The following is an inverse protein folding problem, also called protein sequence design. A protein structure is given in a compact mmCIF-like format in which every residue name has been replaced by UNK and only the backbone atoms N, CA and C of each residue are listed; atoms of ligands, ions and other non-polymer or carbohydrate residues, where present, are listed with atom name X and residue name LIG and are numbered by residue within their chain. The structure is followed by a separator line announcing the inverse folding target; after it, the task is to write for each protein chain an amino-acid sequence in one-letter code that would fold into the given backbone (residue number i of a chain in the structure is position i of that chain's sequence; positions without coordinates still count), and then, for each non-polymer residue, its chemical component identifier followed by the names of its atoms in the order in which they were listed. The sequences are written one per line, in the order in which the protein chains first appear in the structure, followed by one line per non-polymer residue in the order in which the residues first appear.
data_IF_772960120110
#
_entry.id   IF_772960120110
#
_cell.length_a   1.000
_cell.length_b   1.000
_cell.length_c   1.000
_cell.angle_alpha   90.00
_cell.angle_beta   90.00
_cell.angle_gamma   90.00
#
_symmetry.space_group_name_H-M   'P 1'
#
loop_
_entity.id
_entity.type
_entity.pdbx_description
1 polymer ?
#
# COMPACT_ATOMS: atom_id res chain seq x y z
N UNK A 1 5.87 -16.78 -13.10
CA UNK A 1 6.20 -16.02 -11.79
C UNK A 1 6.53 -14.43 -12.64
N UNK A 2 6.16 -13.42 -11.56
CA UNK A 2 6.52 -12.28 -12.01
C UNK A 2 7.14 -11.61 -10.65
N UNK A 3 8.21 -10.72 -10.38
CA UNK A 3 8.00 -9.62 -9.19
C UNK A 3 7.50 -8.39 -9.91
N UNK A 4 6.30 -8.19 -8.83
CA UNK A 4 5.76 -7.16 -8.61
C UNK A 4 5.69 -6.25 -7.44
N UNK A 5 5.75 -4.61 -7.79
CA UNK A 5 6.27 -3.46 -6.69
C UNK A 5 4.98 -3.04 -6.47
N UNK A 6 4.20 -2.71 -5.35
CA UNK A 6 3.21 -1.73 -5.67
C UNK A 6 3.78 -0.37 -4.38
N UNK A 7 3.11 0.45 -5.27
CA UNK A 7 3.31 1.97 -4.40
C UNK A 7 2.32 2.20 -3.36
N UNK A 8 2.15 2.79 -2.68
CA UNK A 8 1.24 3.77 -1.74
C UNK A 8 0.35 4.76 -2.21
N UNK A 9 -1.24 4.38 -2.43
CA UNK A 9 -1.55 5.40 -3.66
C UNK A 9 -2.23 6.16 -2.44
N UNK A 10 -2.78 5.93 -1.24
CA UNK A 10 -3.27 6.64 -0.07
C UNK A 10 -3.15 5.62 1.29
N UNK A 11 -2.62 6.24 2.46
CA UNK A 11 -2.70 5.31 3.81
C UNK A 11 -3.51 4.52 4.22
N UNK A 12 -4.35 3.65 3.52
CA UNK A 12 -5.39 2.63 4.25
C UNK A 12 -5.09 1.37 3.63
N UNK A 13 -4.84 0.76 4.72
CA UNK A 13 -5.05 -0.89 4.21
C UNK A 13 -5.77 -1.74 2.72
N UNK A 14 -6.88 -0.65 2.72
CA UNK A 14 -7.51 -0.74 1.57
C UNK A 14 -6.58 -0.86 0.05
N UNK A 15 -5.69 -0.13 0.17
CA UNK A 15 -4.48 0.29 -0.91
C UNK A 15 -3.62 -1.20 -1.85
N UNK A 16 -3.60 -1.79 -0.62
CA UNK A 16 -2.78 -2.97 -0.65
C UNK A 16 -3.94 -4.14 -0.91
N UNK A 17 -4.39 -4.27 0.22
CA UNK A 17 -5.11 -5.91 1.02
C UNK A 17 -6.44 -5.88 0.13
N UNK A 18 -7.19 -4.63 0.14
CA UNK A 18 -8.19 -5.08 -0.39
C UNK A 18 -8.03 -4.75 -2.15
N UNK A 19 -7.17 -4.04 -2.74
CA UNK A 19 -6.93 -3.65 -3.89
C UNK A 19 -6.26 -5.00 -4.69
N UNK A 20 -5.23 -5.51 -4.19
CA UNK A 20 -4.75 -6.52 -4.57
C UNK A 20 -5.40 -7.99 -4.57
N UNK A 21 -6.16 -8.51 -3.13
CA UNK A 21 -6.62 -10.09 -3.22
C UNK A 21 -8.38 -10.13 -3.16
N UNK A 22 -9.30 -9.14 -3.43
CA UNK A 22 -10.62 -8.93 -3.76
C UNK A 22 -10.62 -9.97 -5.02
N UNK A 23 -11.41 -10.69 -4.77
CA UNK A 23 -11.73 -11.38 -6.01
C UNK A 23 -12.77 -10.86 -7.07
N UNK A 24 -12.96 -9.69 -7.29
CA UNK A 24 -13.60 -8.76 -7.83
C UNK A 24 -12.86 -8.14 -8.30
N UNK A 25 -11.54 -7.93 -8.15
CA UNK A 25 -10.77 -7.16 -8.92
C UNK A 25 -9.66 -8.11 -9.75
N UNK A 26 -9.76 -9.44 -9.59
CA UNK A 26 -8.81 -10.24 -9.86
C UNK A 26 -8.54 -9.82 -11.93
N UNK A 27 -7.39 -9.91 -12.30
CA UNK A 27 -6.99 -9.61 -13.77
C UNK A 27 -6.48 -8.27 -13.59
N UNK A 28 -6.80 -7.30 -12.52
CA UNK A 28 -6.24 -6.13 -12.63
C UNK A 28 -4.66 -5.82 -12.67
N UNK A 29 -4.20 -4.83 -12.71
CA UNK A 29 -2.83 -4.45 -12.80
C UNK A 29 -1.87 -5.18 -11.33
N UNK A 30 -2.93 -4.96 -10.24
CA UNK A 30 -2.78 -4.98 -8.88
C UNK A 30 -3.01 -6.73 -8.36
N UNK A 31 -4.45 -6.93 -9.06
CA UNK A 31 -4.89 -8.43 -8.37
C UNK A 31 -4.52 -8.95 -9.31
N UNK A 32 -3.15 -9.61 -10.02
CA UNK A 32 -2.71 -9.90 -10.84
C UNK A 32 -2.23 -11.76 -10.75
N UNK A 33 -2.14 -11.91 -9.62
CA UNK A 33 -2.40 -13.82 -8.87
C UNK A 33 -3.59 -13.99 -9.49
N UNK A 34 -5.30 -13.40 -9.40
CA UNK A 34 -6.03 -14.01 -9.89
C UNK A 34 -6.99 -14.35 -8.63
N UNK A 35 -5.75 -14.45 -6.93
CA UNK A 35 -6.61 -14.64 -6.59
C UNK A 35 -8.02 -15.09 -5.76
N UNK A 36 -8.28 -16.23 -5.05
CA UNK A 36 -9.63 -16.26 -5.32
C UNK A 36 -9.97 -17.12 -3.77
N UNK A 37 -10.52 -15.96 -2.43
CA UNK A 37 -10.71 -16.91 -1.25
C UNK A 37 -12.26 -16.15 -0.87
N UNK A 38 -12.75 -16.49 -1.30
CA UNK A 38 -14.89 -16.37 -0.41
C UNK A 38 -14.50 -15.44 1.22
N UNK A 39 -13.62 -16.36 1.95
CA UNK A 39 -13.64 -15.58 3.22
C UNK A 39 -13.11 -14.28 3.26
N UNK A 40 -11.79 -14.30 2.35
CA UNK A 40 -11.33 -12.86 2.33
C UNK A 40 -12.04 -11.79 1.79
N UNK A 41 -12.93 -12.34 0.62
CA UNK A 41 -13.85 -11.40 0.18
C UNK A 41 -14.70 -10.66 0.92
N UNK A 42 -15.53 -11.66 2.18
CA UNK A 42 -16.39 -11.18 3.25
C UNK A 42 -15.86 -10.57 3.89
N UNK A 43 -14.46 -11.30 4.39
CA UNK A 43 -13.92 -9.78 5.43
C UNK A 43 -13.74 -8.49 5.02
N UNK A 44 -13.13 -8.05 3.73
CA UNK A 44 -13.11 -7.07 2.94
C UNK A 44 -14.46 -6.23 2.54
N UNK A 45 -15.45 -7.20 2.58
CA UNK A 45 -16.35 -6.45 2.27
C UNK A 45 -16.93 -5.52 3.58
N UNK A 46 -16.88 -6.48 4.98
CA UNK A 46 -16.94 -6.06 6.31
C UNK A 46 -16.73 -4.82 6.61
N UNK A 47 -15.35 -5.13 6.55
CA UNK A 47 -13.68 -3.93 6.55
C UNK A 47 -14.13 -2.36 5.68
N UNK A 48 -15.12 -2.55 4.70
CA UNK A 48 -15.25 -1.54 3.85
C UNK A 48 -16.47 -0.37 4.48
N UNK A 49 -17.43 -1.22 5.26
CA UNK A 49 -18.85 -1.32 5.72
C UNK A 49 -18.63 -0.81 7.39
N UNK A 50 -17.37 -0.76 7.52
CA UNK A 50 -17.06 0.22 8.81
C UNK A 50 -16.59 1.27 8.92
N UNK A 51 -16.82 1.77 9.97
CA UNK A 51 -16.13 3.38 10.44
C UNK A 51 -15.35 3.40 11.38
N UNK A 52 -15.65 2.65 12.17
CA UNK A 52 -14.71 2.34 13.40
C UNK A 52 -13.13 1.61 13.12
N UNK A 53 -12.23 2.59 13.42
CA UNK A 53 -10.83 2.65 13.14
C UNK A 53 -10.47 0.82 13.35
N UNK A 54 -10.88 0.78 14.59
CA UNK A 54 -9.96 -0.49 15.34
C UNK A 54 -10.47 -1.58 15.09
N UNK A 55 -11.79 -1.89 14.94
CA UNK A 55 -12.91 -3.01 14.12
C UNK A 55 -12.67 -3.10 13.23
N UNK A 56 -12.33 -2.32 12.05
CA UNK A 56 -11.48 -2.36 10.51
C UNK A 56 -10.47 -2.74 10.50
N UNK A 57 -9.58 -2.55 11.32
CA UNK A 57 -8.00 -2.72 11.57
C UNK A 57 -7.98 -4.75 11.70
N UNK A 58 -9.04 -4.71 12.76
CA UNK A 58 -9.09 -6.37 12.79
C UNK A 58 -9.60 -7.08 11.81
N UNK A 59 -10.55 -6.62 11.14
CA UNK A 59 -10.83 -7.50 10.21
C UNK A 59 -9.67 -7.15 8.83
N UNK A 60 -8.86 -6.30 8.69
CA UNK A 60 -7.82 -6.35 7.81
C UNK A 60 -6.56 -7.26 8.03
N UNK A 61 -6.75 -7.26 9.61
CA UNK A 61 -5.51 -8.39 10.02
C UNK A 61 -5.84 -9.60 9.99
N UNK A 62 -7.32 -10.27 9.86
CA UNK A 62 -7.77 -11.35 9.68
C UNK A 62 -7.65 -12.08 8.50
N UNK A 63 -8.37 -11.04 7.57
CA UNK A 63 -7.63 -11.34 5.98
C UNK A 63 -6.16 -11.15 6.07
N UNK A 64 -5.53 -10.75 6.57
CA UNK A 64 -3.83 -11.25 6.31
C UNK A 64 -3.20 -12.22 6.30
N UNK A 65 -4.15 -12.69 7.93
CA UNK A 65 -3.49 -14.22 8.13
C UNK A 65 -3.87 -15.44 7.15
N UNK A 66 -5.11 -15.34 6.25
CA UNK A 66 -5.73 -16.15 5.92
C UNK A 66 -5.03 -15.80 4.37
N UNK A 67 -4.44 -14.75 4.03
CA UNK A 67 -3.81 -14.50 2.95
C UNK A 67 -2.23 -14.92 3.21
N UNK A 68 -2.07 -15.12 4.52
CA UNK A 68 -0.06 -15.48 4.91
C UNK A 68 -0.65 -17.16 4.61
N UNK A 69 -1.73 -17.95 5.12
CA UNK A 69 -1.89 -19.22 5.00
C UNK A 69 -1.85 -19.83 3.53
N UNK A 70 -2.85 -18.68 2.92
CA UNK A 70 -2.96 -19.58 1.46
C UNK A 70 -1.83 -18.87 0.20
N UNK A 71 -1.26 -18.60 1.07
CA UNK A 71 0.48 -17.74 -0.07
C UNK A 71 0.35 -17.84 -1.36
N UNK A 72 -0.87 -16.41 -1.48
CA UNK A 72 -0.93 -16.34 -3.06
C UNK A 72 0.06 -15.24 -3.87
N UNK A 73 0.95 -14.81 -3.01
CA UNK A 73 2.06 -14.25 -3.17
C UNK A 73 3.16 -14.42 -2.24
N UNK A 74 4.39 -13.80 -2.42
CA UNK A 74 5.74 -14.14 -1.84
C UNK A 74 6.31 -12.88 -1.12
N UNK A 75 6.19 -12.13 -0.37
CA UNK A 75 6.48 -10.95 0.38
C UNK A 75 7.87 -11.08 0.77
N UNK A 76 8.81 -10.22 0.32
CA UNK A 76 10.45 -10.60 0.21
C UNK A 76 10.77 -9.28 1.24
N UNK A 77 10.62 -8.11 0.53
CA UNK A 77 11.56 -7.19 1.53
C UNK A 77 10.59 -5.73 1.27
N UNK A 78 10.69 -5.18 1.82
CA UNK A 78 10.19 -3.39 1.53
C UNK A 78 11.57 -2.69 0.92
N UNK A 79 11.49 -1.90 0.29
CA UNK A 79 12.85 -1.03 -0.36
C UNK A 79 12.92 0.17 0.75
N UNK A 80 14.03 0.68 0.41
CA UNK A 80 14.16 2.29 0.98
C UNK A 80 14.78 2.98 -0.41
N UNK A 81 13.73 4.10 -0.22
CA UNK A 81 13.45 5.17 -1.70
C UNK A 81 14.97 6.02 -0.84
N UNK A 82 15.71 6.59 -1.83
CA UNK A 82 16.86 7.51 -1.80
C UNK A 82 16.74 8.65 -2.57
N UNK A 83 15.90 9.99 -1.94
CA UNK A 83 16.00 10.78 -2.96
C UNK A 83 17.51 11.53 -2.56
N UNK A 84 18.47 11.97 -3.34
CA UNK A 84 19.74 12.54 -3.94
C UNK A 84 19.18 13.92 -3.56
N UNK A 85 20.00 15.20 -2.10
CA UNK A 85 19.24 16.91 -2.51
C UNK A 85 21.31 17.25 -3.01
N UNK A 86 21.05 18.33 -3.63
CA UNK A 86 22.23 19.19 -3.38
C UNK A 86 22.12 19.97 -2.01
N UNK A 87 23.15 20.43 -1.39
CA UNK A 87 23.00 20.60 0.19
C UNK A 87 22.39 22.21 -0.06
N UNK A 88 22.26 22.90 -0.96
CA UNK A 88 21.30 24.26 -1.16
C UNK A 88 19.85 24.04 -1.29
N UNK A 89 19.10 22.89 -1.46
CA UNK A 89 17.87 22.66 -1.22
C UNK A 89 17.11 22.13 -0.15
N UNK A 90 16.55 22.94 0.66
CA UNK A 90 15.93 22.98 1.79
C UNK A 90 14.40 22.94 1.81
N UNK A 91 14.36 22.57 3.00
CA UNK A 91 12.25 22.14 3.27
C UNK A 91 12.04 21.21 2.74
N UNK A 92 12.49 20.10 1.62
CA UNK A 92 12.24 18.80 1.14
C UNK A 92 11.39 17.82 2.54
N UNK A 93 9.98 17.40 2.11
CA UNK A 93 9.20 16.57 2.94
C UNK A 93 9.15 15.40 1.86
N UNK A 94 9.18 14.24 2.72
CA UNK A 94 8.74 12.71 2.10
C UNK A 94 7.44 13.00 2.59
N UNK A 95 6.53 12.30 1.66
CA UNK A 95 4.91 12.35 1.41
C UNK A 95 4.74 10.85 1.12
N UNK A 96 3.95 10.90 2.43
CA UNK A 96 3.20 9.16 1.99
C UNK A 96 2.54 8.04 1.29
N UNK A 97 1.79 9.58 0.34
CA UNK A 97 1.27 9.36 -0.92
C UNK A 97 1.44 9.86 -2.57
N UNK A 98 1.55 8.72 -2.82
CA UNK A 98 1.95 9.25 -4.76
C UNK A 98 3.40 9.21 -4.20
N UNK A 99 3.88 10.08 -5.22
CA UNK A 99 5.31 9.89 -5.56
C UNK A 99 6.36 10.21 -4.78
N UNK A 100 5.42 10.24 -3.31
CA UNK A 100 6.77 10.06 -1.56
C UNK A 100 6.94 12.00 -1.70
N UNK A 101 7.06 12.86 -2.88
CA UNK A 101 7.79 14.20 -2.64
C UNK A 101 6.64 14.92 -2.88
N UNK A 102 6.60 15.93 -1.82
CA UNK A 102 6.45 17.24 -1.88
C UNK A 102 7.41 18.57 -1.92
N UNK A 103 6.86 19.08 -3.34
CA UNK A 103 8.17 20.01 -3.59
C UNK A 103 7.27 21.55 -2.95
N UNK A 104 6.31 21.51 -2.58
CA UNK A 104 5.33 23.29 -2.10
C UNK A 104 6.57 23.52 -1.09
N UNK A 105 7.01 22.93 -0.09
CA UNK A 105 7.92 23.69 0.90
C UNK A 105 9.27 23.90 0.99
N UNK A 106 9.83 23.23 -0.91
CA UNK A 106 10.95 23.23 -1.21
C UNK A 106 11.41 24.63 -1.42
N UNK A 107 12.85 25.28 -0.95
CA UNK A 107 13.20 26.41 -1.50
C UNK A 107 14.67 26.41 -1.52
N UNK A 108 15.58 27.03 -2.12
CA UNK A 108 17.06 26.95 -2.68
C UNK A 108 17.91 28.31 -1.33
N UNK A 109 18.66 27.50 -0.80
CA UNK A 109 19.36 28.47 0.43
C UNK A 109 20.75 28.53 -0.84
N UNK A 110 21.24 29.62 -1.34
CA UNK A 110 22.34 29.98 -1.74
C UNK A 110 23.38 30.09 -0.64
N UNK A 111 23.27 30.06 0.30
CA UNK A 111 24.59 30.29 1.54
C UNK A 111 24.89 29.16 2.33
N UNK A 112 24.07 28.02 1.80
CA UNK A 112 24.35 26.74 1.96
C UNK A 112 25.64 26.38 1.53
#
# INVERSE_FOLDING_TARGET
MWIHWISTYFVDPENWIGEMYDSANGGTWKASSWYKNPQVDDLLRQARSLIDREARARLYADACHLLLEDAPDLCVYNTYEYVPLAKTVQGFQFCLVGSGQEFWPVYFDRRA
#
